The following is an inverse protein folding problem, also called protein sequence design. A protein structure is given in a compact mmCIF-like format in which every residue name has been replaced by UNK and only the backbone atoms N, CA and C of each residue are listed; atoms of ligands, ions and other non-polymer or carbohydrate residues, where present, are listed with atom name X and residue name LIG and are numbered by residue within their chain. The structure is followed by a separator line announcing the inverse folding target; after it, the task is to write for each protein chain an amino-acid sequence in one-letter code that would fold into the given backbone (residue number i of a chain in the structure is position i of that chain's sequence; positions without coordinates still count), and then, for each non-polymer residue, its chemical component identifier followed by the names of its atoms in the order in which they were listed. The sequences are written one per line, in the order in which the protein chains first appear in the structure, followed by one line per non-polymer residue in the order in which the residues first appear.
data_IF_881841939921
#
_entry.id   IF_881841939921
#
_cell.length_a   1.000
_cell.length_b   1.000
_cell.length_c   1.000
_cell.angle_alpha   90.00
_cell.angle_beta   90.00
_cell.angle_gamma   90.00
#
_symmetry.space_group_name_H-M   'P 1'
#
loop_
_entity.id
_entity.type
_entity.pdbx_description
1 polymer ?
#
# COMPACT_ATOMS: atom_id res chain seq x y z
N UNK A 1 -8.86 -13.18 18.19
CA UNK A 1 -9.61 -11.76 18.72
C UNK A 1 -8.39 -11.01 19.23
N UNK A 2 -7.60 -10.25 18.85
CA UNK A 2 -6.33 -9.49 19.65
C UNK A 2 -6.43 -7.83 18.53
N UNK A 3 -5.89 -6.69 18.66
CA UNK A 3 -6.80 -5.61 18.31
C UNK A 3 -6.42 -5.14 17.35
N UNK A 4 -7.58 -4.70 16.65
CA UNK A 4 -7.31 -3.91 15.15
C UNK A 4 -6.63 -2.59 15.52
N UNK A 5 -5.58 -2.37 14.26
CA UNK A 5 -5.04 -1.26 14.53
C UNK A 5 -5.90 0.02 15.22
N UNK A 6 -5.17 0.80 15.99
CA UNK A 6 -5.90 1.75 16.46
C UNK A 6 -6.56 2.65 16.07
N UNK A 7 -7.94 2.93 16.59
CA UNK A 7 -8.89 4.01 15.71
C UNK A 7 -8.47 6.20 15.60
N UNK A 8 -7.18 5.44 14.86
CA UNK A 8 -6.64 7.14 14.60
C UNK A 8 -6.96 6.64 12.92
N UNK A 9 -7.78 7.11 12.24
CA UNK A 9 -8.16 6.72 10.73
C UNK A 9 -7.69 6.83 9.84
N UNK A 10 -6.70 5.64 9.60
CA UNK A 10 -5.89 5.73 7.91
C UNK A 10 -6.40 6.14 6.96
N UNK A 11 -6.39 7.12 6.28
CA UNK A 11 -7.07 7.47 5.12
C UNK A 11 -6.63 6.07 4.06
N UNK A 12 -7.84 4.99 4.41
CA UNK A 12 -7.09 3.89 2.95
C UNK A 12 -7.80 4.38 1.68
N UNK A 13 -6.78 4.54 0.62
CA UNK A 13 -7.47 4.95 -0.84
C UNK A 13 -7.37 3.35 -1.21
N UNK A 14 -8.37 2.90 -1.72
CA UNK A 14 -8.70 1.50 -1.98
C UNK A 14 -8.94 1.79 -3.89
N UNK A 15 -7.98 1.42 -5.14
CA UNK A 15 -8.58 1.86 -6.11
C UNK A 15 -8.08 0.34 -7.11
N UNK A 16 -9.48 0.14 -7.66
CA UNK A 16 -9.60 -1.43 -8.58
C UNK A 16 -9.42 -0.61 -10.02
N UNK A 17 -8.33 -1.61 -10.08
CA UNK A 17 -7.58 -1.89 -11.87
C UNK A 17 -8.09 -2.57 -12.68
N UNK A 18 -8.30 -2.31 -13.39
CA UNK A 18 -8.64 -2.58 -14.87
C UNK A 18 -7.17 -3.14 -15.31
N UNK A 19 -6.59 -4.24 -16.44
CA UNK A 19 -5.25 -4.94 -16.39
C UNK A 19 -4.83 -3.70 -17.36
N UNK A 20 -5.26 -3.03 -18.22
CA UNK A 20 -4.53 -1.87 -19.04
C UNK A 20 -3.69 -0.50 -17.82
N UNK A 21 -4.51 -0.12 -16.52
CA UNK A 21 -3.97 0.57 -16.00
C UNK A 21 -2.67 -0.08 -15.15
N UNK A 22 -1.55 0.85 -15.47
CA UNK A 22 -0.53 0.66 -15.06
C UNK A 22 -0.13 1.11 -13.34
N UNK A 23 -0.52 0.08 -12.27
CA UNK A 23 -0.35 0.39 -11.43
C UNK A 23 0.48 1.67 -10.43
N UNK A 24 1.73 1.48 -10.79
CA UNK A 24 3.02 2.55 -10.85
C UNK A 24 2.23 3.62 -11.10
N UNK A 25 2.10 4.32 -12.50
CA UNK A 25 1.97 5.62 -12.93
C UNK A 25 0.79 6.26 -11.70
N UNK A 26 -0.02 5.53 -11.76
CA UNK A 26 -1.18 5.69 -10.61
C UNK A 26 -0.72 5.79 -8.95
N UNK A 27 0.20 5.34 -8.53
CA UNK A 27 1.03 4.98 -7.42
C UNK A 27 2.19 6.81 -7.43
N UNK A 28 2.44 7.09 -8.10
CA UNK A 28 2.99 8.18 -8.26
C UNK A 28 2.24 8.98 -8.11
N UNK A 29 1.27 9.54 -9.07
CA UNK A 29 0.29 10.50 -9.10
C UNK A 29 -0.50 10.44 -7.29
N UNK A 30 -0.84 9.46 -7.11
CA UNK A 30 -1.24 9.43 -5.52
C UNK A 30 -0.11 10.12 -4.43
N UNK A 31 0.90 9.56 -4.62
CA UNK A 31 1.91 10.08 -3.36
C UNK A 31 2.27 11.18 -3.88
N UNK A 32 2.16 11.75 -4.83
CA UNK A 32 2.33 13.23 -5.07
C UNK A 32 1.23 14.44 -4.62
N UNK A 33 -0.01 13.67 -5.08
CA UNK A 33 -1.59 14.45 -4.89
C UNK A 33 -1.15 14.38 -3.28
N UNK A 34 -1.08 13.35 -2.50
CA UNK A 34 -0.92 13.21 -0.87
C UNK A 34 0.47 13.95 -0.01
N UNK A 35 0.93 13.38 -0.82
CA UNK A 35 2.60 14.65 -0.57
C UNK A 35 1.98 16.14 -0.25
N UNK A 36 1.80 16.89 -1.22
CA UNK A 36 1.64 18.28 -1.45
C UNK A 36 0.30 19.28 -0.92
N UNK A 37 -1.30 18.36 -0.75
CA UNK A 37 -2.20 18.45 -0.67
C UNK A 37 -2.46 18.21 0.46
N UNK A 38 -2.49 16.93 1.04
CA UNK A 38 -2.81 16.11 2.30
C UNK A 38 -2.39 16.72 3.47
N UNK A 39 -2.81 16.61 4.93
CA UNK A 39 -1.83 16.57 6.11
C UNK A 39 -0.71 15.86 6.58
N UNK A 40 -0.19 15.50 7.40
CA UNK A 40 1.13 14.77 7.84
C UNK A 40 0.98 13.15 8.00
N UNK A 41 1.78 13.02 7.67
CA UNK A 41 1.23 11.40 8.15
C UNK A 41 2.69 10.66 6.75
N UNK A 42 2.75 9.23 7.43
CA UNK A 42 3.54 8.47 6.35
C UNK A 42 2.36 7.17 5.07
N UNK A 43 3.27 6.78 4.51
CA UNK A 43 2.59 6.69 2.82
C UNK A 43 2.38 5.30 2.84
N UNK A 44 1.90 4.33 2.97
CA UNK A 44 1.75 2.73 2.84
C UNK A 44 1.39 2.53 1.55
N UNK A 45 2.17 1.63 0.43
CA UNK A 45 1.65 1.16 -0.65
C UNK A 45 1.65 -0.03 -0.63
N UNK A 46 0.99 -0.77 -0.99
CA UNK A 46 0.72 -2.35 -1.56
C UNK A 46 1.22 -2.78 -2.57
N UNK A 47 2.11 -3.59 -3.11
CA UNK A 47 2.39 -4.00 -4.31
C UNK A 47 2.48 -5.40 -4.22
N UNK A 48 2.08 -6.10 -5.96
CA UNK A 48 1.98 -7.75 -6.24
C UNK A 48 3.59 -8.70 -5.86
N UNK A 49 4.47 -7.53 -5.87
CA UNK A 49 5.93 -8.22 -5.60
C UNK A 49 7.22 -7.58 -5.54
N UNK A 50 8.47 -7.76 -5.92
CA UNK A 50 9.63 -7.17 -5.49
C UNK A 50 9.68 -6.03 -6.87
N UNK A 51 9.53 -6.39 -8.30
CA UNK A 51 9.65 -6.47 -9.61
C UNK A 51 9.09 -4.61 -9.25
N UNK A 52 7.99 -5.24 -9.35
CA UNK A 52 6.65 -3.58 -9.37
C UNK A 52 7.02 -2.63 -8.08
N UNK A 53 7.71 -3.27 -6.90
CA UNK A 53 8.01 -2.59 -5.44
C UNK A 53 9.16 -1.88 -6.51
N UNK A 54 10.54 -2.09 -6.51
CA UNK A 54 12.14 -1.76 -6.99
C UNK A 54 11.50 -1.07 -8.18
N UNK A 55 10.33 -1.05 -9.22
CA UNK A 55 10.15 -0.27 -10.44
C UNK A 55 9.48 0.84 -9.58
N UNK A 56 8.68 0.80 -8.59
CA UNK A 56 7.97 2.67 -8.19
C UNK A 56 8.95 3.08 -7.42
N UNK A 57 9.76 2.65 -6.62
CA UNK A 57 10.66 3.23 -5.98
C UNK A 57 11.93 3.57 -6.79
N UNK A 58 12.30 3.02 -7.34
CA UNK A 58 12.55 3.78 -8.64
C UNK A 58 12.38 5.14 -9.65
N UNK A 59 10.95 4.93 -10.00
CA UNK A 59 10.85 6.28 -10.09
C UNK A 59 10.16 7.55 -9.06
N UNK A 60 9.85 6.83 -7.97
CA UNK A 60 9.82 8.12 -6.88
C UNK A 60 10.90 8.41 -6.60
N UNK A 61 12.22 7.99 -6.48
CA UNK A 61 13.28 8.56 -6.44
C UNK A 61 14.09 9.41 -7.51
N UNK A 62 13.49 9.37 -8.59
CA UNK A 62 13.59 10.60 -9.97
C UNK A 62 12.64 11.31 -10.07
N UNK A 63 11.75 11.82 -8.80
CA UNK A 63 10.65 13.29 -8.87
C UNK A 63 11.71 13.98 -8.51
N UNK A 64 11.16 15.19 -8.73
CA UNK A 64 11.34 16.53 -7.89
C UNK A 64 11.55 16.68 -6.53
N UNK A 65 10.27 15.82 -6.14
CA UNK A 65 10.42 15.80 -4.80
C UNK A 65 10.75 14.75 -4.11
N UNK A 66 11.84 14.09 -4.52
CA UNK A 66 12.79 12.99 -4.37
C UNK A 66 13.24 13.10 -2.58
N UNK A 67 14.20 14.66 -2.93
CA UNK A 67 14.21 15.31 -1.54
C UNK A 67 13.68 15.41 -0.37
N UNK A 68 12.00 15.75 -0.52
CA UNK A 68 11.29 15.31 0.87
C UNK A 68 10.69 14.13 0.66
N UNK A 69 11.11 12.92 0.27
CA UNK A 69 10.69 11.86 0.27
C UNK A 69 11.34 10.74 0.78
N UNK A 70 11.58 10.08 2.01
CA UNK A 70 11.97 9.18 2.41
C UNK A 70 11.59 7.67 1.81
N UNK A 71 12.13 6.75 0.94
CA UNK A 71 11.28 5.90 0.66
C UNK A 71 11.94 4.55 0.80
N UNK A 72 11.49 3.68 1.47
CA UNK A 72 11.64 2.14 2.12
C UNK A 72 10.83 1.48 0.71
N UNK A 73 11.25 0.20 0.79
CA UNK A 73 11.19 -0.80 0.41
C UNK A 73 11.18 -2.03 1.16
N UNK A 74 9.81 -3.01 1.43
CA UNK A 74 9.95 -3.96 2.21
C UNK A 74 8.92 -5.21 1.87
N UNK A 75 10.09 -5.84 1.87
CA UNK A 75 9.43 -7.25 1.85
C UNK A 75 9.73 -8.62 2.78
N UNK A 76 9.15 -9.43 2.68
CA UNK A 76 9.10 -10.66 3.61
C UNK A 76 10.62 -11.14 3.78
N UNK A 77 10.96 -11.69 2.82
CA UNK A 77 12.58 -11.62 2.55
C UNK A 77 13.50 -11.07 2.73
N UNK A 78 13.23 -9.60 3.06
CA UNK A 78 14.56 -8.52 3.54
C UNK A 78 15.43 -8.66 4.84
N UNK A 79 16.41 -8.81 5.26
CA UNK A 79 16.66 -9.02 6.61
C UNK A 79 16.53 -8.02 7.56
N UNK A 80 16.40 -7.96 8.59
CA UNK A 80 15.80 -7.40 9.60
C UNK A 80 16.60 -5.68 9.95
N UNK A 81 17.61 -5.96 9.37
CA UNK A 81 19.01 -4.55 9.52
C UNK A 81 18.31 -3.65 8.84
N UNK A 82 18.11 -3.97 6.95
CA UNK A 82 17.48 -3.13 6.35
C UNK A 82 15.85 -2.69 6.54
N UNK A 83 15.22 -3.59 7.07
CA UNK A 83 14.36 -2.76 7.66
C UNK A 83 14.14 -2.03 9.03
N UNK A 84 15.16 -1.68 10.10
CA UNK A 84 15.30 -0.68 10.72
C UNK A 84 14.75 0.68 10.49
N UNK A 85 14.89 0.83 9.63
CA UNK A 85 14.48 2.82 9.44
C UNK A 85 13.24 2.68 8.79
N UNK A 86 12.59 1.59 8.92
CA UNK A 86 11.18 1.67 8.35
C UNK A 86 10.28 2.09 9.69
N UNK A 87 10.65 1.45 10.77
CA UNK A 87 9.90 1.94 11.96
C UNK A 87 9.65 3.48 12.77
N UNK A 88 10.94 4.03 11.74
CA UNK A 88 11.82 5.34 12.54
C UNK A 88 11.21 6.48 11.91
N UNK A 89 10.05 7.06 12.52
CA UNK A 89 9.66 8.48 12.21
C UNK A 89 10.83 9.88 11.30
N UNK A 90 11.09 10.07 10.15
CA UNK A 90 11.79 11.20 9.83
C UNK A 90 11.75 12.13 11.22
N UNK A 91 12.88 12.76 11.26
CA UNK A 91 13.38 13.37 12.05
C UNK A 91 13.26 15.01 11.46
N UNK A 92 13.03 15.18 9.94
CA UNK A 92 12.58 16.59 9.57
C UNK A 92 11.12 16.38 9.53
N UNK A 93 10.36 17.10 9.78
CA UNK A 93 8.26 17.01 9.32
C UNK A 93 8.53 17.51 8.43
N UNK A 94 9.44 17.94 7.10
CA UNK A 94 9.44 18.14 5.72
C UNK A 94 9.32 17.08 4.80
N UNK A 95 9.96 16.20 5.74
CA UNK A 95 10.31 14.84 4.89
C UNK A 95 9.26 13.70 5.34
N UNK A 96 8.26 13.51 4.50
CA UNK A 96 7.70 12.42 4.50
C UNK A 96 8.25 10.96 3.66
N UNK A 97 7.61 9.58 4.94
CA UNK A 97 8.01 8.53 4.95
C UNK A 97 6.73 7.84 3.71
N UNK A 98 7.80 7.27 2.88
CA UNK A 98 6.93 6.18 1.73
C UNK A 98 7.43 4.85 1.84
N UNK A 99 6.54 4.19 2.51
CA UNK A 99 6.86 2.58 2.49
C UNK A 99 6.45 1.71 1.26
N UNK A 100 7.20 0.68 0.73
CA UNK A 100 6.14 0.32 -1.02
C UNK A 100 6.41 -1.31 -0.01
N UNK A 101 5.20 -1.87 -0.07
CA UNK A 101 5.50 -3.20 0.29
C UNK A 101 4.92 -4.33 -0.51
N UNK A 102 4.68 -5.49 -0.07
CA UNK A 102 4.07 -6.53 -0.25
C UNK A 102 2.47 -6.82 0.73
N UNK A 103 1.55 -7.35 0.38
CA UNK A 103 0.62 -7.72 1.63
C UNK A 103 0.88 -9.20 2.21
N UNK A 104 2.07 -9.65 1.69
CA UNK A 104 3.03 -10.91 2.79
C UNK A 104 3.25 -10.00 4.11
N UNK A 105 3.67 -8.72 3.96
CA UNK A 105 4.05 -7.83 5.18
C UNK A 105 2.60 -7.55 6.09
N UNK A 106 1.31 -7.67 5.85
CA UNK A 106 0.10 -6.92 6.32
C UNK A 106 -0.33 -7.54 7.84
N UNK A 107 0.18 -8.86 8.33
CA UNK A 107 0.29 -9.71 9.19
C UNK A 107 1.56 -9.71 9.77
N UNK A 108 2.27 -8.64 9.81
CA UNK A 108 3.60 -8.75 11.07
C UNK A 108 4.15 -7.54 11.10
N UNK A 109 4.24 -6.43 10.46
CA UNK A 109 4.59 -4.83 10.47
C UNK A 109 3.76 -3.75 10.88
N UNK A 110 3.81 -3.59 12.25
CA UNK A 110 3.00 -2.40 12.94
C UNK A 110 3.70 -1.05 12.50
N UNK A 111 3.80 -0.09 11.30
CA UNK A 111 4.19 1.25 11.20
C UNK A 111 3.24 2.17 11.77
N UNK A 112 3.63 2.89 13.09
CA UNK A 112 2.89 3.65 13.78
C UNK A 112 2.51 4.82 13.29
N UNK A 113 3.12 5.80 12.24
CA UNK A 113 3.07 7.14 11.91
C UNK A 113 2.38 6.51 10.28
N UNK A 114 2.01 5.79 9.90
CA UNK A 114 1.42 5.61 8.70
C UNK A 114 -0.13 5.77 8.77
N UNK A 115 -0.26 6.96 7.96
CA UNK A 115 -1.58 7.42 8.39
C UNK A 115 -2.51 7.48 6.93
N UNK A 116 -1.57 7.07 5.55
CA UNK A 116 -1.95 6.69 4.42
C UNK A 116 -2.06 5.70 3.95
N UNK A 117 -2.58 4.83 3.29
CA UNK A 117 -2.56 2.99 2.65
C UNK A 117 -2.88 3.30 1.47
N UNK A 118 -2.32 3.20 0.55
CA UNK A 118 -2.73 2.37 -0.87
C UNK A 118 -2.50 0.76 -1.83
N UNK A 119 -3.74 0.18 -1.91
CA UNK A 119 -3.63 -1.04 -2.31
C UNK A 119 -3.74 -1.26 -3.48
N UNK A 120 -2.97 -1.24 -4.22
CA UNK A 120 -2.80 -1.85 -5.18
C UNK A 120 -2.45 -4.08 -6.06
N UNK A 121 -2.59 -4.61 -4.75
CA UNK A 121 -2.23 -5.92 -4.20
C UNK A 121 -3.81 -6.35 -4.99
N UNK A 122 -3.82 -7.79 -5.40
CA UNK A 122 -5.02 -8.81 -6.01
C UNK A 122 -5.10 -9.08 -4.32
N UNK A 123 -6.93 -9.04 -4.21
CA UNK A 123 -7.45 -9.27 -2.72
C UNK A 123 -7.94 -10.44 -3.48
N UNK A 124 -7.95 -11.87 -2.88
CA UNK A 124 -8.68 -12.82 -2.90
C UNK A 124 -9.80 -13.33 -2.45
N UNK A 125 -10.91 -12.70 -2.97
CA UNK A 125 -12.48 -13.01 -2.49
C UNK A 125 -12.48 -14.45 -2.76
N UNK A 126 -12.80 -14.79 -1.84
CA UNK A 126 -14.05 -15.76 -2.17
C UNK A 126 -15.39 -16.07 -2.96
N UNK A 127 -15.27 -16.22 -3.69
CA UNK A 127 -16.55 -16.58 -4.55
C UNK A 127 -16.95 -18.10 -4.46
N UNK A 128 -18.69 -17.56 -4.04
CA UNK A 128 -19.68 -18.57 -4.03
C UNK A 128 -19.75 -18.82 -5.32
N UNK A 129 -19.32 -20.17 -6.14
CA UNK A 129 -20.74 -20.32 -7.47
C UNK A 129 -21.61 -21.27 -7.14
N UNK A 130 -22.58 -20.50 -7.06
CA UNK A 130 -23.68 -20.90 -6.94
C UNK A 130 -24.46 -22.53 -7.78
N UNK A 131 -23.81 -22.32 -9.16
CA UNK A 131 -23.79 -23.06 -10.25
C UNK A 131 -23.44 -24.62 -9.53
N UNK A 132 -22.20 -25.01 -8.95
CA UNK A 132 -21.07 -26.08 -8.77
C UNK A 132 -21.22 -25.78 -7.17
N UNK A 133 -21.76 -25.22 -6.22
CA UNK A 133 -22.09 -25.63 -4.67
C UNK A 133 -20.24 -25.25 -4.07
N UNK A 134 -19.68 -24.40 -5.13
CA UNK A 134 -18.28 -24.80 -4.36
C UNK A 134 -17.48 -23.07 -4.10
N UNK A 135 -17.02 -22.89 -3.66
CA UNK A 135 -16.11 -22.24 -2.95
C UNK A 135 -15.08 -22.15 -3.88
N UNK A 136 -14.80 -21.06 -4.75
CA UNK A 136 -13.55 -20.98 -5.85
C UNK A 136 -13.12 -19.80 -5.07
N UNK A 137 -11.37 -19.89 -5.23
CA UNK A 137 -10.88 -18.96 -4.48
C UNK A 137 -10.28 -18.23 -5.96
N UNK A 138 -11.04 -17.61 -6.65
CA UNK A 138 -10.67 -16.37 -7.69
C UNK A 138 -10.00 -15.38 -7.35
N UNK A 139 -8.76 -15.06 -7.99
CA UNK A 139 -7.45 -14.25 -8.28
C UNK A 139 -8.82 -12.66 -9.08
N UNK A 140 -9.87 -11.94 -8.19
CA UNK A 140 -10.39 -11.28 -8.87
C UNK A 140 -10.35 -9.75 -7.68
N UNK A 141 -9.82 -8.89 -8.86
CA UNK A 141 -9.68 -7.60 -8.62
C UNK A 141 -11.30 -6.98 -7.89
N UNK A 142 -11.04 -6.63 -6.64
CA UNK A 142 -12.61 -5.75 -5.71
C UNK A 142 -12.83 -5.16 -7.23
N UNK A 143 -14.36 -5.34 -7.80
CA UNK A 143 -15.17 -4.53 -8.86
C UNK A 143 -15.81 -3.16 -7.31
N UNK A 144 -15.45 -2.47 -8.64
CA UNK A 144 -16.47 -1.11 -8.45
C UNK A 144 -17.90 -1.50 -7.82
N UNK A 145 -18.40 -2.81 -7.76
CA UNK A 145 -19.93 -3.28 -7.00
C UNK A 145 -19.57 -3.82 -5.78
N UNK A 146 -18.46 -4.58 -5.06
CA UNK A 146 -18.21 -4.45 -3.98
C UNK A 146 -18.09 -2.84 -3.04
N UNK A 147 -17.50 -1.98 -3.36
CA UNK A 147 -17.44 -0.86 -2.49
C UNK A 147 -18.62 -0.25 -2.12
N UNK A 148 -20.01 -0.92 -2.39
CA UNK A 148 -21.13 -0.23 -1.83
C UNK A 148 -22.03 -1.15 -0.73
N UNK A 149 -21.07 -2.83 -0.54
CA UNK A 149 -21.89 -3.00 0.75
C UNK A 149 -21.44 -3.62 2.14
N UNK A 150 -20.87 -2.35 2.40
CA UNK A 150 -20.49 -2.24 3.91
C UNK A 150 -20.75 -0.42 3.93
N UNK A 151 -22.19 -0.79 4.45
CA UNK A 151 -23.25 -0.04 5.22
C UNK A 151 -23.59 -0.92 6.46
#
# INVERSE_FOLDING_TARGET
RLPALSDQAAHALTFGFDDETRPTNVAISLVRHIHREMGEGAILIFMSGWGPIDALCSKLRKLPEAASLKIYQLHGSMPMSQQRGIFEKPADPRVRKVVVSTNIAESSITIEDVVYVIDFGKRKEKTYDAATDTSCLLESWVSRASARQRC
#
